data_IF_603446966983
#
_entry.id   IF_603446966983
#
_cell.length_a   1.000
_cell.length_b   1.000
_cell.length_c   1.000
_cell.angle_alpha   90.00
_cell.angle_beta   90.00
_cell.angle_gamma   90.00
#
_symmetry.space_group_name_H-M   'P 1'
#
loop_
_entity.id
_entity.type
_entity.pdbx_description
1 polymer ?
#
# COMPACT_ATOMS: atom_id res chain seq x y z
N UNK A 1 29.35 28.59 -9.34
CA UNK A 1 29.13 27.51 -8.86
C UNK A 1 27.36 27.60 -9.22
N UNK A 2 26.83 26.84 -9.76
CA UNK A 2 25.53 26.80 -10.09
C UNK A 2 24.59 26.08 -9.27
N UNK A 3 24.38 26.36 -8.57
CA UNK A 3 23.40 25.22 -7.43
C UNK A 3 22.18 25.24 -8.14
N UNK A 4 21.92 24.22 -8.96
CA UNK A 4 20.39 23.61 -9.37
C UNK A 4 19.07 23.43 -8.27
N UNK A 5 19.15 24.27 -8.39
CA UNK A 5 17.80 23.95 -7.27
C UNK A 5 16.37 23.09 -8.19
N UNK A 6 16.54 22.14 -7.88
CA UNK A 6 15.57 20.51 -7.48
C UNK A 6 14.43 21.51 -7.46
N UNK A 7 13.84 22.06 -8.14
CA UNK A 7 12.44 22.47 -8.44
C UNK A 7 11.63 21.82 -8.38
N UNK A 8 10.47 22.19 -7.18
CA UNK A 8 8.82 21.36 -6.54
C UNK A 8 8.79 21.46 -8.32
N UNK A 9 8.52 20.06 -8.99
CA UNK A 9 7.76 19.64 -10.25
C UNK A 9 6.16 19.04 -9.58
N UNK A 10 5.61 19.48 -9.08
CA UNK A 10 4.32 18.97 -8.93
C UNK A 10 3.88 17.77 -8.55
N UNK A 11 3.58 17.39 -7.36
CA UNK A 11 3.15 16.22 -6.63
C UNK A 11 1.48 16.37 -7.09
N UNK A 12 1.38 16.56 -8.89
CA UNK A 12 -0.27 16.15 -8.86
C UNK A 12 -0.44 15.02 -8.92
N UNK A 13 -1.39 14.41 -7.80
CA UNK A 13 -2.03 13.12 -8.04
C UNK A 13 -1.51 12.06 -7.78
N UNK A 14 -1.00 11.84 -6.44
CA UNK A 14 -1.29 9.96 -6.54
C UNK A 14 -2.51 9.44 -6.25
N UNK A 15 -2.97 9.45 -7.41
CA UNK A 15 -3.95 8.03 -6.95
C UNK A 15 -2.69 6.85 -6.43
N UNK A 16 -2.74 6.50 -5.17
CA UNK A 16 -2.12 5.78 -4.65
C UNK A 16 -3.11 4.33 -4.58
N UNK A 17 -3.26 3.28 -5.02
CA UNK A 17 -4.04 2.37 -5.29
C UNK A 17 -4.99 2.41 -3.99
N UNK A 18 -6.16 2.77 -3.74
CA UNK A 18 -6.68 3.09 -2.87
C UNK A 18 -6.96 1.88 -2.53
N UNK A 19 -6.68 0.92 -1.79
CA UNK A 19 -7.28 -0.42 -1.43
C UNK A 19 -8.16 0.02 -0.66
N UNK A 20 -9.77 0.36 -0.66
CA UNK A 20 -10.62 0.52 0.16
C UNK A 20 -11.18 -0.79 0.81
N UNK A 21 -10.22 0.62 2.32
CA UNK A 21 -10.69 0.32 3.46
C UNK A 21 -10.18 1.57 4.08
N UNK A 22 -11.34 2.11 3.86
CA UNK A 22 -11.33 3.25 4.78
C UNK A 22 -11.35 2.92 6.09
N UNK A 23 -10.68 3.39 6.97
CA UNK A 23 -11.29 3.17 8.71
C UNK A 23 -12.86 3.70 8.61
N UNK A 24 -13.66 3.43 8.22
CA UNK A 24 -14.72 3.69 8.44
C UNK A 24 -15.13 4.22 10.17
N UNK A 25 -14.63 5.94 10.49
CA UNK A 25 -14.13 5.98 11.54
C UNK A 25 -15.29 5.37 12.82
N UNK A 26 -15.01 4.13 13.51
CA UNK A 26 -16.06 3.71 14.42
C UNK A 26 -16.53 4.85 15.40
N UNK A 27 -17.75 5.41 15.40
CA UNK A 27 -18.34 6.25 16.13
C UNK A 27 -17.51 5.84 17.76
N UNK A 28 -17.25 6.04 18.69
CA UNK A 28 -16.59 5.78 19.84
C UNK A 28 -17.96 5.05 20.71
N UNK A 29 -17.62 3.58 21.05
CA UNK A 29 -19.33 3.13 21.47
C UNK A 29 -19.32 4.16 22.76
N UNK A 30 -20.52 4.17 22.84
CA UNK A 30 -21.06 4.75 24.22
C UNK A 30 -20.61 4.05 25.38
N UNK A 31 -19.58 4.72 26.21
CA UNK A 31 -19.23 3.99 27.63
C UNK A 31 -19.87 3.57 28.12
N UNK A 32 -20.63 2.51 28.36
CA UNK A 32 -22.02 2.15 29.01
C UNK A 32 -21.23 0.74 29.63
N UNK A 33 -22.22 0.17 30.65
CA UNK A 33 -21.71 -1.13 31.64
C UNK A 33 -21.96 -2.20 30.51
N UNK A 34 -22.79 -1.97 29.43
CA UNK A 34 -22.84 -3.53 28.35
C UNK A 34 -21.53 -3.42 27.53
N UNK A 35 -20.89 -1.80 27.09
CA UNK A 35 -19.73 -2.07 26.19
C UNK A 35 -17.97 -1.95 26.74
N UNK A 36 -18.00 -2.05 28.24
CA UNK A 36 -17.22 -2.87 29.12
C UNK A 36 -17.02 -4.44 29.13
N UNK A 37 -17.93 -4.97 29.59
CA UNK A 37 -18.52 -6.01 29.22
C UNK A 37 -17.90 -7.23 27.83
N UNK A 38 -18.03 -5.91 26.32
CA UNK A 38 -17.73 -6.54 25.09
C UNK A 38 -16.03 -6.14 25.18
N UNK A 39 -15.76 -5.36 25.46
CA UNK A 39 -14.12 -5.19 24.82
C UNK A 39 -13.15 -6.00 26.11
N UNK A 40 -13.74 -7.27 26.61
CA UNK A 40 -12.92 -7.96 27.42
C UNK A 40 -12.13 -8.94 26.33
N UNK A 41 -12.57 -8.60 25.30
CA UNK A 41 -11.71 -9.80 24.26
C UNK A 41 -11.11 -9.15 23.06
N UNK A 42 -10.06 -8.53 23.11
CA UNK A 42 -9.15 -7.70 22.82
C UNK A 42 -8.42 -9.01 21.90
N UNK A 43 -8.79 -9.50 20.47
CA UNK A 43 -8.40 -10.47 20.24
C UNK A 43 -6.32 -9.90 19.81
N UNK A 44 -5.59 -10.35 20.58
CA UNK A 44 -3.89 -9.92 20.33
C UNK A 44 -3.81 -10.64 18.79
N UNK A 45 -3.93 -11.61 18.25
CA UNK A 45 -3.90 -12.43 17.32
C UNK A 45 -4.44 -11.72 15.94
N UNK A 46 -5.61 -11.11 15.80
CA UNK A 46 -6.10 -10.40 14.83
C UNK A 46 -5.25 -8.95 15.42
N UNK A 47 -5.56 -8.05 16.17
CA UNK A 47 -4.69 -6.78 16.02
C UNK A 47 -2.82 -6.86 15.03
N UNK A 48 -2.22 -8.08 15.85
CA UNK A 48 -0.72 -8.16 15.28
C UNK A 48 -1.16 -8.58 13.98
N UNK A 49 -1.82 -9.06 13.23
CA UNK A 49 -2.11 -9.20 11.53
C UNK A 49 -2.15 -8.09 10.81
N UNK A 50 -3.65 -7.14 11.73
CA UNK A 50 -4.14 -5.79 11.09
C UNK A 50 -2.74 -5.13 11.31
N UNK A 51 -1.45 -5.03 12.28
CA UNK A 51 -0.65 -4.24 12.00
C UNK A 51 0.13 -4.54 11.03
N UNK A 52 0.68 -6.00 10.66
CA UNK A 52 1.60 -6.39 9.68
C UNK A 52 0.68 -6.20 8.64
N UNK A 53 -0.87 -5.96 8.14
CA UNK A 53 -1.25 -5.70 6.88
C UNK A 53 -0.85 -4.20 6.85
N UNK A 54 -1.24 -3.76 8.07
CA UNK A 54 -0.35 -1.73 7.66
C UNK A 54 0.54 -1.26 6.73
N UNK A 55 1.54 -2.60 7.80
CA UNK A 55 3.21 -2.42 7.23
C UNK A 55 3.62 -2.68 5.88
N UNK A 56 2.88 -3.73 5.56
CA UNK A 56 2.82 -4.10 3.96
C UNK A 56 2.03 -3.46 2.98
N UNK A 57 1.25 -2.74 3.15
CA UNK A 57 0.78 -1.96 2.66
C UNK A 57 1.61 -0.52 2.50
N UNK A 58 2.24 0.16 3.79
CA UNK A 58 2.90 1.18 3.57
C UNK A 58 4.11 0.91 3.09
N UNK A 59 4.68 -0.49 2.53
CA UNK A 59 6.25 -0.89 1.93
C UNK A 59 5.56 -0.85 0.62
N UNK A 60 3.95 -1.11 0.16
CA UNK A 60 3.83 -0.83 -0.98
C UNK A 60 3.65 0.49 -1.64
N UNK A 61 3.34 0.89 -0.88
CA UNK A 61 2.89 2.81 -0.98
C UNK A 61 4.11 3.34 -1.33
N UNK A 62 5.48 2.64 -0.42
CA UNK A 62 6.77 3.35 -1.07
C UNK A 62 7.45 3.02 -2.02
N UNK A 63 7.03 1.49 -2.45
CA UNK A 63 7.59 0.64 -3.45
C UNK A 63 6.84 1.82 -4.45
N UNK A 64 5.48 2.36 -4.65
CA UNK A 64 4.85 2.95 -6.04
C UNK A 64 5.31 4.17 -6.08
N UNK A 65 5.62 4.79 -4.67
CA UNK A 65 6.53 6.41 -5.38
C UNK A 65 8.04 5.76 -5.48
N UNK A 66 8.25 5.53 -5.40
CA UNK A 66 9.90 5.15 -5.71
C UNK A 66 9.77 5.04 -7.23
N UNK A 67 8.78 3.91 -7.62
CA UNK A 67 8.50 3.15 -8.99
C UNK A 67 8.38 4.36 -9.79
N UNK A 68 7.33 5.72 -9.69
CA UNK A 68 7.13 6.78 -9.96
C UNK A 68 8.24 7.55 -10.39
N UNK A 69 9.67 7.47 -9.84
CA UNK A 69 11.20 8.35 -9.93
C UNK A 69 11.55 7.84 -11.75
N UNK A 70 12.28 8.87 -11.99
CA UNK A 70 12.66 8.61 -13.22
C UNK A 70 13.81 7.78 -13.57
N UNK A 71 14.51 7.78 -12.41
CA UNK A 71 15.41 7.20 -12.12
C UNK A 71 15.36 6.14 -11.53
N UNK A 72 14.32 4.97 -10.91
CA UNK A 72 14.37 4.27 -10.13
C UNK A 72 15.06 3.51 -9.16
N UNK A 73 15.25 4.76 -8.21
CA UNK A 73 15.78 5.25 -6.98
C UNK A 73 15.22 6.46 -6.21
N UNK A 74 14.74 6.36 -4.88
CA UNK A 74 15.16 7.73 -4.41
C UNK A 74 15.70 7.97 -3.15
N UNK A 75 16.44 9.12 -3.24
CA UNK A 75 16.72 9.40 -1.88
C UNK A 75 16.40 9.09 -0.28
N UNK A 76 17.11 9.05 0.94
CA UNK A 76 16.85 8.77 1.68
C UNK A 76 15.91 10.16 2.54
N UNK A 77 16.47 11.00 2.37
CA UNK A 77 16.01 12.66 2.65
C UNK A 77 14.23 12.79 1.91
N UNK A 78 14.44 12.73 0.14
CA UNK A 78 12.86 12.26 -0.40
C UNK A 78 12.36 11.62 0.64
N UNK A 79 12.28 10.41 0.58
CA UNK A 79 11.56 8.95 1.39
C UNK A 79 11.21 10.10 2.90
N UNK A 80 12.15 10.48 3.82
CA UNK A 80 11.66 11.32 5.01
C UNK A 80 10.65 12.57 4.93
N UNK A 81 10.46 13.22 3.57
CA UNK A 81 9.54 14.03 3.02
C UNK A 81 8.24 12.85 3.33
N UNK A 82 8.31 12.41 2.23
CA UNK A 82 6.76 11.37 2.46
C UNK A 82 6.44 10.56 3.48
N UNK A 83 7.04 10.47 4.48
CA UNK A 83 7.45 9.97 6.00
C UNK A 83 5.82 10.05 6.64
N UNK A 84 5.08 11.41 6.50
CA UNK A 84 4.22 12.19 6.48
C UNK A 84 2.55 11.72 5.50
N UNK A 85 2.84 12.16 4.52
CA UNK A 85 1.94 11.51 3.50
C UNK A 85 1.64 10.31 3.33
N UNK A 86 2.21 9.54 3.65
CA UNK A 86 2.40 7.76 3.53
C UNK A 86 2.24 7.18 4.68
N UNK A 87 1.81 8.43 5.86
CA UNK A 87 1.83 7.74 7.30
C UNK A 87 2.35 7.03 8.35
N UNK A 88 4.00 7.15 7.63
CA UNK A 88 4.82 6.37 8.60
C UNK A 88 5.11 6.95 9.60
N UNK A 89 4.68 6.00 10.89
CA UNK A 89 5.07 6.70 12.21
C UNK A 89 6.47 6.52 12.56
N UNK A 90 7.35 5.40 12.33
CA UNK A 90 8.80 5.18 12.24
C UNK A 90 10.16 5.91 11.45
N UNK A 91 10.78 6.45 11.91
CA UNK A 91 11.73 6.24 10.88
C UNK A 91 11.96 5.74 9.63
N UNK A 92 12.26 6.55 8.24
CA UNK A 92 11.93 5.59 7.07
C UNK A 92 13.51 4.58 7.17
N UNK A 93 14.37 4.86 7.18
CA UNK A 93 15.57 4.30 7.67
C UNK A 93 15.21 2.69 8.38
N UNK A 94 14.96 3.37 9.62
CA UNK A 94 14.63 1.74 10.26
C UNK A 94 13.92 0.94 9.56
N UNK A 95 12.65 1.35 8.76
CA UNK A 95 11.37 0.91 8.34
C UNK A 95 12.01 -0.10 7.16
N UNK A 96 12.57 0.94 6.65
CA UNK A 96 13.52 -0.12 5.02
C UNK A 96 14.44 -1.33 5.33
N UNK A 97 15.28 -1.13 6.14
CA UNK A 97 16.33 -1.93 6.97
C UNK A 97 14.97 -3.46 7.63
N UNK A 98 14.00 -2.90 7.99
CA UNK A 98 13.14 -4.44 8.14
C UNK A 98 12.87 -4.97 7.04
N UNK A 99 12.52 -4.79 5.86
CA UNK A 99 12.67 -4.94 4.68
C UNK A 99 13.19 -5.02 3.53
N UNK A 100 14.75 -5.64 4.17
CA UNK A 100 15.47 -5.72 2.82
C UNK A 100 15.36 -6.80 1.43
N UNK A 101 14.79 -7.33 1.76
CA UNK A 101 13.85 -8.31 0.90
C UNK A 101 13.19 -7.79 -0.60
N UNK A 102 12.73 -6.21 0.06
CA UNK A 102 11.84 -5.19 -1.07
C UNK A 102 12.54 -4.37 -1.30
N UNK A 103 13.22 -3.85 -0.12
CA UNK A 103 14.23 -2.27 -0.49
C UNK A 103 15.85 -2.77 -0.25
N UNK A 104 16.23 -2.34 -1.38
CA UNK A 104 17.86 -1.90 -1.18
C UNK A 104 18.62 -0.65 -1.01
N UNK A 105 18.89 -0.33 0.00
CA UNK A 105 19.59 0.82 0.45
C UNK A 105 21.16 0.74 0.36
N UNK A 106 21.52 1.55 -0.40
CA UNK A 106 23.36 1.94 -0.79
C UNK A 106 23.69 3.43 -1.05
N UNK A 107 24.67 3.68 -0.78
CA UNK A 107 25.11 4.80 -0.89
C UNK A 107 25.60 5.62 -2.55
N UNK A 108 25.44 6.48 -2.80
CA UNK A 108 25.22 7.17 -4.06
C UNK A 108 26.74 6.93 -4.48
N UNK A 109 27.31 6.64 -5.39
CA UNK A 109 28.62 6.33 -5.80
C UNK A 109 29.21 7.65 -6.20
N UNK A 110 28.48 8.85 -6.47
CA UNK A 110 28.23 10.24 -7.19
C UNK A 110 28.49 11.47 -6.22
N UNK A 111 27.26 11.41 -5.69
CA UNK A 111 26.28 12.00 -4.34
C UNK A 111 26.94 12.09 -2.88
N UNK A 112 27.60 10.73 -2.93
CA UNK A 112 27.62 9.98 -1.70
C UNK A 112 26.42 10.45 -0.71
N UNK A 113 25.13 10.55 -1.15
CA UNK A 113 23.68 10.58 -0.14
C UNK A 113 23.04 9.03 -0.14
N UNK A 114 22.70 8.51 0.93
CA UNK A 114 21.97 7.58 0.86
C UNK A 114 20.66 7.45 0.04
N UNK A 115 20.71 5.91 -0.60
CA UNK A 115 19.62 6.08 -1.49
C UNK A 115 18.96 4.82 -1.36
N UNK A 116 17.54 4.55 -2.19
CA UNK A 116 17.47 3.14 -1.82
C UNK A 116 16.54 3.06 -2.93
N UNK A 117 16.46 1.79 -3.52
CA UNK A 117 16.26 1.15 -4.94
C UNK A 117 14.91 -0.20 -4.29
N UNK A 118 13.98 -0.84 -5.52
CA UNK A 118 13.43 -1.52 -5.32
C UNK A 118 14.50 -2.83 -5.36
N UNK A 119 14.09 -4.05 -4.30
CA UNK A 119 14.87 -5.07 -5.60
C UNK A 119 14.91 -5.92 -6.37
N UNK A 120 15.96 -6.48 -7.20
CA UNK A 120 14.78 -7.00 -8.87
C UNK A 120 14.22 -7.79 -8.51
N UNK A 121 14.70 -8.74 -7.85
CA UNK A 121 13.23 -9.85 -7.08
C UNK A 121 12.19 -9.64 -6.90
N UNK A 122 11.96 -8.18 -6.11
CA UNK A 122 10.63 -8.03 -6.42
C UNK A 122 10.16 -7.07 -7.44
N UNK A 123 10.64 -6.18 -8.52
CA UNK A 123 10.36 -5.73 -9.32
C UNK A 123 9.62 -6.89 -10.47
N UNK A 124 10.66 -8.03 -10.49
CA UNK A 124 10.02 -9.01 -11.54
C UNK A 124 9.23 -9.46 -10.61
N UNK A 125 8.94 -10.13 -9.77
CA UNK A 125 7.38 -10.62 -8.83
C UNK A 125 5.91 -9.95 -9.25
N UNK A 126 6.37 -8.23 -9.28
CA UNK A 126 5.43 -7.26 -9.84
C UNK A 126 4.98 -7.26 -10.88
N UNK A 127 6.19 -7.54 -11.85
CA UNK A 127 5.85 -7.73 -13.43
C UNK A 127 5.41 -8.75 -13.66
N UNK A 128 5.45 -9.78 -13.43
CA UNK A 128 4.10 -10.86 -13.18
C UNK A 128 3.05 -10.75 -12.91
N UNK A 129 2.89 -10.01 -11.31
CA UNK A 129 1.80 -9.72 -11.34
C UNK A 129 0.83 -9.16 -12.16
N UNK A 130 1.53 -7.96 -12.41
CA UNK A 130 1.04 -7.08 -13.70
C UNK A 130 0.35 -7.65 -15.27
N UNK A 131 1.10 -8.81 -15.37
CA UNK A 131 0.85 -9.81 -16.18
C UNK A 131 -0.31 -10.39 -16.21
N UNK A 132 -0.28 -11.22 -15.13
CA UNK A 132 -1.91 -12.06 -14.63
C UNK A 132 -2.55 -11.44 -14.77
N UNK A 133 -2.64 -9.70 -14.19
CA UNK A 133 -3.34 -9.17 -13.64
C UNK A 133 -4.27 -8.71 -15.60
N UNK A 134 -3.58 -8.38 -16.23
CA UNK A 134 -4.45 -7.75 -17.52
C UNK A 134 -4.57 -8.39 -18.09
N UNK A 135 -3.90 -10.26 -18.44
CA UNK A 135 -4.41 -11.52 -18.66
C UNK A 135 -6.07 -11.65 -18.48
N UNK A 136 -6.45 -11.64 -16.90
CA UNK A 136 -7.13 -11.97 -16.60
C UNK A 136 -8.28 -10.62 -16.44
N UNK A 137 -7.98 -9.81 -16.45
CA UNK A 137 -8.99 -8.79 -16.18
C UNK A 137 -10.13 -8.59 -17.31
N UNK A 138 -10.39 -9.28 -18.49
CA UNK A 138 -10.85 -9.10 -19.39
C UNK A 138 -12.10 -10.42 -19.30
N UNK A 139 -11.27 -11.37 -18.57
CA UNK A 139 -12.39 -12.28 -17.95
C UNK A 139 -13.41 -12.27 -16.45
N UNK A 140 -12.72 -11.17 -15.86
CA UNK A 140 -13.33 -10.83 -14.72
C UNK A 140 -14.42 -9.82 -15.27
N UNK A 141 -13.98 -8.66 -15.92
CA UNK A 141 -15.55 -7.65 -16.46
C UNK A 141 -16.28 -8.12 -17.14
N UNK A 142 -16.27 -9.38 -18.04
CA UNK A 142 -17.39 -9.92 -18.79
C UNK A 142 -17.87 -10.62 -17.62
N UNK A 143 -17.74 -11.13 -16.58
CA UNK A 143 -18.32 -12.14 -15.31
C UNK A 143 -19.01 -11.35 -14.24
N UNK A 144 -18.11 -10.29 -14.29
CA UNK A 144 -18.96 -8.97 -13.14
C UNK A 144 -20.10 -8.48 -14.43
N UNK A 145 -19.97 -8.00 -15.54
CA UNK A 145 -20.95 -7.12 -16.27
C UNK A 145 -22.43 -9.01 -16.21
N UNK A 146 -21.80 -10.06 -16.35
CA UNK A 146 -22.83 -10.85 -16.14
C UNK A 146 -23.87 -10.80 -15.01
N UNK A 147 -22.64 -10.94 -14.37
CA UNK A 147 -23.53 -10.73 -12.97
C UNK A 147 -24.69 -10.06 -12.64
N UNK A 148 -24.17 -8.55 -12.91
CA UNK A 148 -24.90 -7.36 -13.01
C UNK A 148 -26.35 -7.12 -13.24
N UNK A 149 -26.16 -8.28 -14.91
CA UNK A 149 -26.97 -8.14 -15.95
C UNK A 149 -28.09 -8.88 -15.19
N UNK A 150 -27.85 -10.03 -14.42
CA UNK A 150 -28.80 -10.81 -14.04
C UNK A 150 -29.48 -10.24 -12.66
N UNK A 151 -28.71 -9.88 -11.62
CA UNK A 151 -29.10 -9.19 -10.64
C UNK A 151 -29.90 -7.79 -11.11
N UNK A 152 -30.29 -7.21 -12.36
CA UNK A 152 -31.22 -6.43 -12.63
C UNK A 152 -32.33 -7.17 -13.01
N UNK A 153 -32.78 -8.35 -13.21
CA UNK A 153 -33.99 -9.34 -13.27
C UNK A 153 -34.61 -10.30 -12.06
N UNK A 154 -33.91 -9.90 -11.00
CA UNK A 154 -34.08 -9.78 -9.98
C UNK A 154 -33.51 -10.40 -8.58
N UNK A 155 -33.53 -10.78 -7.70
CA UNK A 155 -32.40 -11.24 -6.88
C UNK A 155 -31.79 -12.30 -7.04
N UNK A 156 -30.54 -12.70 -7.10
CA UNK A 156 -29.72 -13.89 -7.12
C UNK A 156 -30.33 -14.54 -6.36
N UNK A 157 -30.86 -15.48 -6.45
CA UNK A 157 -31.17 -16.56 -5.47
C UNK A 157 -29.67 -17.77 -5.41
N UNK A 158 -28.63 -17.32 -4.55
CA UNK A 158 -27.64 -18.17 -4.46
C UNK A 158 -28.15 -19.49 -3.63
N UNK A 159 -28.97 -20.28 -4.06
CA UNK A 159 -29.28 -21.54 -3.29
C UNK A 159 -27.87 -22.20 -2.72
N UNK A 160 -27.21 -22.30 -1.69
CA UNK A 160 -26.17 -22.92 -0.76
C UNK A 160 -26.82 -24.36 -0.81
N UNK A 161 -26.81 -24.86 -2.03
CA UNK A 161 -26.88 -26.66 -2.06
C UNK A 161 -26.00 -26.94 -1.16
N UNK A 162 -26.93 -28.02 -0.34
CA UNK A 162 -26.83 -29.19 0.94
C UNK A 162 -25.84 -30.01 0.28
#
# INVERSE_FOLDING_TARGET
MASIVFGQRNLCVFPLRRHILEERRWKKPVDSARTRLESGTRDHKLDKLMIQLKNLRLALDLHELISQQRNGFASLQLLSRWRHEVGLNIEIGAFLEKYPHIFDIYVHPIKRNECCKVTPKKAELIAEEDAVMRENEPAIVKRLNKLLMLSKDGPLNMHCGS
#
